data_IF_021698680770
#
_entry.id   IF_021698680770
#
_cell.length_a   1.000
_cell.length_b   1.000
_cell.length_c   1.000
_cell.angle_alpha   90.00
_cell.angle_beta   90.00
_cell.angle_gamma   90.00
#
_symmetry.space_group_name_H-M   'P 1'
#
loop_
_entity.id
_entity.type
_entity.pdbx_description
1 polymer ?
#
# COMPACT_ATOMS: atom_id res chain seq x y z
N UNK A 1 14.34 -9.96 1.15
CA UNK A 1 13.41 -9.52 1.00
C UNK A 1 13.81 -8.40 1.84
N UNK A 2 12.79 -7.29 1.00
CA UNK A 2 12.99 -5.72 1.34
C UNK A 2 11.29 -5.74 2.41
N UNK A 3 11.36 -4.63 2.97
CA UNK A 3 10.33 -3.91 3.54
C UNK A 3 10.65 -2.42 3.02
N UNK A 4 9.65 -2.11 2.81
CA UNK A 4 9.26 -0.21 2.46
C UNK A 4 8.57 0.30 3.60
N UNK A 5 8.85 0.95 3.76
CA UNK A 5 7.57 2.40 4.73
C UNK A 5 7.58 3.74 4.63
N UNK A 6 6.88 4.26 5.26
CA UNK A 6 6.37 5.49 4.85
C UNK A 6 5.00 5.98 4.92
N UNK A 7 4.87 7.42 4.87
CA UNK A 7 3.37 7.69 4.82
C UNK A 7 2.33 7.41 3.73
N UNK A 8 0.71 7.66 3.96
CA UNK A 8 0.19 7.40 2.92
C UNK A 8 0.43 8.31 1.68
N UNK A 9 0.12 8.12 0.33
CA UNK A 9 0.45 9.31 -0.76
C UNK A 9 1.68 9.21 -0.86
N UNK A 10 2.87 8.99 -0.14
CA UNK A 10 4.40 8.90 -0.53
C UNK A 10 5.26 8.21 -2.32
N UNK A 11 3.68 7.48 -2.64
CA UNK A 11 3.97 6.88 -3.85
C UNK A 11 4.79 5.44 -3.98
N UNK A 12 4.54 4.77 -2.46
CA UNK A 12 5.12 3.29 -2.06
C UNK A 12 5.16 2.45 -3.32
N UNK A 13 3.51 2.62 -3.39
CA UNK A 13 2.96 1.38 -4.44
C UNK A 13 3.58 1.23 -5.90
N UNK A 14 3.67 2.22 -6.42
CA UNK A 14 4.17 2.98 -7.89
C UNK A 14 5.93 2.13 -7.76
N UNK A 15 6.67 3.03 -6.70
CA UNK A 15 7.90 2.72 -6.65
C UNK A 15 7.99 0.76 -6.50
N UNK A 16 7.04 0.16 -5.53
CA UNK A 16 7.21 -1.40 -5.48
C UNK A 16 6.73 -1.51 -6.96
N UNK A 17 5.57 -1.03 -7.11
CA UNK A 17 5.73 -1.61 -9.12
C UNK A 17 6.74 -1.92 -9.75
N UNK A 18 7.43 -0.91 -10.05
CA UNK A 18 8.64 -0.26 -10.87
C UNK A 18 9.73 -1.28 -10.25
N UNK A 19 9.99 -1.64 -9.24
CA UNK A 19 10.88 -2.49 -8.39
C UNK A 19 11.11 -3.78 -8.97
N UNK A 20 9.64 -4.62 -8.60
CA UNK A 20 9.26 -5.77 -9.08
C UNK A 20 9.20 -6.20 -10.55
N UNK A 21 8.34 -5.29 -11.31
CA UNK A 21 8.89 -5.29 -12.68
C UNK A 21 10.35 -5.31 -12.82
N UNK A 22 11.09 -4.88 -12.73
CA UNK A 22 12.49 -4.48 -13.01
C UNK A 22 13.34 -5.92 -12.33
N UNK A 23 13.09 -6.43 -11.62
CA UNK A 23 13.80 -7.15 -10.67
C UNK A 23 13.49 -9.05 -11.98
N UNK A 24 12.66 -8.72 -12.14
CA UNK A 24 12.47 -10.53 -13.39
C UNK A 24 12.41 -11.08 -13.05
N UNK A 25 12.50 -11.83 -11.64
CA UNK A 25 12.33 -13.33 -11.31
C UNK A 25 11.24 -13.42 -10.48
N UNK A 26 10.68 -14.63 -10.15
CA UNK A 26 9.80 -15.13 -9.19
C UNK A 26 9.52 -13.71 -7.52
N UNK A 27 8.73 -13.31 -7.80
CA UNK A 27 9.03 -12.12 -6.89
C UNK A 27 7.45 -12.63 -5.93
N UNK A 28 7.37 -11.95 -4.57
CA UNK A 28 5.81 -11.97 -4.22
C UNK A 28 5.58 -10.10 -3.04
N UNK A 29 4.55 -10.20 -3.06
CA UNK A 29 3.95 -9.38 -2.02
C UNK A 29 3.36 -9.06 -0.64
N UNK A 30 3.47 -8.76 0.35
CA UNK A 30 3.23 -8.55 1.42
C UNK A 30 2.93 -7.41 1.67
N UNK A 31 1.44 -7.30 2.48
CA UNK A 31 1.34 -5.72 2.97
C UNK A 31 0.94 -5.93 4.37
N UNK A 32 1.82 -5.28 5.36
CA UNK A 32 1.56 -5.43 6.66
C UNK A 32 1.21 -3.85 7.38
N UNK A 33 0.29 -3.90 7.96
CA UNK A 33 -0.54 -2.79 8.58
C UNK A 33 0.54 -2.05 9.56
N UNK A 34 1.01 -1.18 9.96
CA UNK A 34 1.27 -0.09 11.43
C UNK A 34 -0.29 0.45 11.62
N UNK A 35 0.99 0.76 13.13
CA UNK A 35 -0.13 1.44 14.04
C UNK A 35 -1.28 2.19 13.69
N UNK A 36 -2.36 2.12 13.96
CA UNK A 36 -3.23 3.11 13.63
C UNK A 36 -3.29 4.65 14.26
N UNK A 37 -3.25 6.00 13.75
CA UNK A 37 -2.77 7.15 14.67
C UNK A 37 -4.56 7.41 14.78
N UNK A 38 -5.48 7.37 15.47
CA UNK A 38 -6.64 8.15 15.57
C UNK A 38 -7.96 7.21 15.50
N UNK A 39 -7.62 5.77 15.76
CA UNK A 39 -8.61 5.27 15.37
C UNK A 39 -9.37 4.78 14.05
N UNK A 40 -8.22 5.54 12.54
CA UNK A 40 -8.70 5.28 11.92
C UNK A 40 -8.12 3.80 11.11
N UNK A 41 -9.73 2.89 11.10
CA UNK A 41 -8.92 1.70 10.58
C UNK A 41 -8.36 1.59 9.26
N UNK A 42 -7.15 1.57 8.66
CA UNK A 42 -6.79 1.59 7.71
C UNK A 42 -6.42 0.69 7.24
N UNK A 43 -6.70 -0.71 7.55
CA UNK A 43 -7.17 -2.37 7.04
C UNK A 43 -8.11 -2.16 5.82
N UNK A 44 -8.95 -1.05 5.37
CA UNK A 44 -9.78 -2.09 4.50
C UNK A 44 -9.22 -0.87 3.35
N UNK A 45 -8.05 -0.83 3.30
CA UNK A 45 -7.37 0.13 2.06
C UNK A 45 -6.58 -1.09 1.23
N UNK A 46 -5.91 -1.96 2.37
CA UNK A 46 -4.84 -2.81 1.88
C UNK A 46 -5.41 -3.67 0.58
N UNK A 47 -6.29 -3.94 0.18
CA UNK A 47 -7.04 -4.73 -0.50
C UNK A 47 -7.10 -3.76 -2.49
N UNK A 48 -6.97 -2.36 -2.13
CA UNK A 48 -6.84 -1.75 -3.30
C UNK A 48 -5.74 -2.07 -3.97
N UNK A 49 -4.38 -1.36 -3.63
CA UNK A 49 -3.34 -1.17 -3.97
C UNK A 49 -2.65 -2.63 -3.92
N UNK A 50 -2.89 -3.66 -3.50
CA UNK A 50 -2.83 -5.27 -3.85
C UNK A 50 -3.20 -5.71 -4.71
N UNK A 51 -4.60 -5.59 -5.13
CA UNK A 51 -5.46 -5.80 -6.07
C UNK A 51 -5.00 -4.92 -7.75
N UNK A 52 -4.22 -3.74 -7.81
CA UNK A 52 -3.98 -2.92 -8.80
C UNK A 52 -2.39 -3.69 -9.21
N UNK A 53 -1.54 -3.94 -7.92
CA UNK A 53 -0.23 -4.50 -8.27
C UNK A 53 -0.16 -5.99 -8.76
N UNK A 54 -1.33 -6.79 -8.10
CA UNK A 54 -1.51 -7.91 -8.86
C UNK A 54 -1.86 -7.76 -10.94
N UNK A 55 -3.02 -6.78 -10.79
CA UNK A 55 -3.45 -6.78 -12.22
C UNK A 55 -2.27 -6.42 -12.76
N UNK A 56 -1.03 -5.51 -12.45
CA UNK A 56 0.09 -5.12 -13.28
C UNK A 56 0.91 -6.00 -13.33
N UNK A 57 0.79 -7.09 -12.55
CA UNK A 57 2.25 -8.07 -12.53
C UNK A 57 1.34 -9.36 -12.12
N UNK A 58 1.17 -9.82 -13.23
CA UNK A 58 0.07 -11.21 -13.48
C UNK A 58 0.87 -12.48 -12.71
N UNK A 59 2.52 -12.22 -12.81
CA UNK A 59 3.03 -13.86 -11.97
C UNK A 59 2.89 -12.94 -10.39
N UNK A 60 2.88 -11.96 -9.92
CA UNK A 60 3.32 -11.42 -8.23
C UNK A 60 2.37 -12.64 -7.44
N UNK A 61 2.78 -13.25 -6.55
CA UNK A 61 2.46 -13.95 -5.51
C UNK A 61 2.22 -13.01 -4.21
N UNK A 62 0.62 -13.02 -3.86
CA UNK A 62 0.29 -12.67 -2.92
C UNK A 62 0.47 -13.39 -1.31
N UNK A 63 0.93 -12.95 -0.73
CA UNK A 63 1.85 -12.96 0.84
C UNK A 63 0.66 -12.93 1.86
N UNK A 64 -0.18 -12.22 1.32
CA UNK A 64 -1.22 -11.31 2.45
C UNK A 64 -2.14 -12.42 3.32
N UNK A 65 -2.75 -13.64 2.85
CA UNK A 65 -3.70 -14.38 3.28
C UNK A 65 -2.32 -15.41 3.48
N UNK A 66 -1.99 -16.29 4.79
CA UNK A 66 -1.49 -16.94 5.72
C UNK A 66 -2.20 -18.66 5.04
N UNK A 67 -1.61 -18.89 3.59
CA UNK A 67 -1.78 -19.82 2.90
C UNK A 67 -0.97 -21.27 3.87
N UNK A 68 -1.43 -22.36 4.22
CA UNK A 68 -0.84 -23.66 5.06
C UNK A 68 0.14 -24.13 4.63
N UNK A 69 -0.15 -23.88 3.28
CA UNK A 69 1.13 -24.96 2.23
C UNK A 69 2.45 -24.06 1.32
N UNK A 70 2.74 -22.70 1.71
CA UNK A 70 3.19 -22.22 0.27
C UNK A 70 4.09 -21.55 1.85
N UNK A 71 4.42 -21.85 2.38
CA UNK A 71 5.81 -21.05 3.21
C UNK A 71 7.09 -21.64 2.29
N UNK A 72 7.05 -21.59 1.51
CA UNK A 72 8.45 -21.86 0.45
C UNK A 72 9.27 -20.74 0.99
N UNK A 73 10.49 -21.48 1.00
CA UNK A 73 11.72 -20.63 1.67
C UNK A 73 11.83 -19.47 0.84
N UNK A 74 11.72 -18.36 1.84
CA UNK A 74 11.87 -16.99 0.99
C UNK A 74 13.58 -16.86 -0.12
N UNK A 75 14.10 -18.20 -0.33
CA UNK A 75 15.60 -18.31 -0.61
C UNK A 75 15.87 -18.51 -2.03
N UNK A 76 15.02 -18.25 -2.71
CA UNK A 76 14.49 -18.35 -4.41
C UNK A 76 13.54 -16.68 -4.57
N UNK A 77 13.09 -16.03 -4.08
CA UNK A 77 12.12 -15.34 -4.69
C UNK A 77 12.19 -14.21 -3.55
N UNK A 78 12.36 -12.72 -4.54
CA UNK A 78 12.38 -11.48 -3.73
C UNK A 78 11.22 -11.11 -3.62
N UNK A 79 11.04 -11.37 -2.11
CA UNK A 79 10.10 -10.78 -0.91
C UNK A 79 9.96 -9.29 -1.15
N UNK A 80 8.68 -8.33 -1.47
CA UNK A 80 8.69 -6.65 -1.18
C UNK A 80 7.60 -7.03 -0.30
N UNK A 81 7.83 -6.43 0.99
CA UNK A 81 6.89 -6.04 1.98
C UNK A 81 6.66 -4.30 2.22
N UNK A 82 4.86 -3.89 2.05
CA UNK A 82 5.25 -2.89 2.08
C UNK A 82 4.16 -2.65 3.43
N UNK A 83 4.80 -1.80 4.22
CA UNK A 83 4.62 -1.03 5.64
C UNK A 83 3.91 -0.04 5.55
N UNK A 84 3.03 1.02 6.30
CA UNK A 84 2.20 2.11 6.15
C UNK A 84 2.84 2.39 7.85
N UNK A 85 3.76 3.61 7.79
CA UNK A 85 4.27 4.42 9.40
C UNK A 85 3.85 5.75 8.89
N UNK A 86 3.02 6.02 9.62
CA UNK A 86 2.61 8.04 10.02
C UNK A 86 4.03 8.66 10.45
N UNK A 87 4.73 8.24 11.44
CA UNK A 87 5.68 8.92 11.73
C UNK A 87 6.96 8.58 11.50
N UNK A 88 7.31 10.38 11.00
CA UNK A 88 8.41 10.44 10.26
C UNK A 88 9.58 9.66 11.33
N UNK A 89 10.54 8.76 10.60
CA UNK A 89 11.52 8.77 12.35
C UNK A 89 12.10 9.83 12.73
N UNK A 90 12.02 10.06 13.80
CA UNK A 90 12.92 11.37 14.23
C UNK A 90 14.07 10.70 14.00
N UNK A 91 15.30 11.19 13.63
CA UNK A 91 16.69 11.46 13.32
C UNK A 91 16.88 10.42 14.35
N UNK A 92 16.69 9.92 15.50
CA UNK A 92 17.42 8.86 16.56
C UNK A 92 16.16 7.53 16.50
N UNK A 93 15.20 7.85 15.81
CA UNK A 93 14.18 6.45 16.25
C UNK A 93 14.39 6.09 14.91
N UNK A 94 15.33 4.86 14.60
CA UNK A 94 15.82 3.91 13.81
C UNK A 94 14.81 2.74 14.35
N UNK A 95 13.64 2.95 14.90
CA UNK A 95 12.73 1.65 15.08
C UNK A 95 11.24 2.20 14.87
N UNK A 96 11.30 0.57 13.79
CA UNK A 96 10.36 0.32 13.07
C UNK A 96 9.16 0.21 14.08
N UNK A 97 7.86 0.77 14.07
CA UNK A 97 6.54 0.69 14.41
C UNK A 97 6.93 -0.84 14.67
N UNK A 98 6.17 -1.00 16.59
CA UNK A 98 6.31 -2.28 17.41
C UNK A 98 5.18 -3.68 16.35
N UNK A 99 4.05 -3.04 15.88
CA UNK A 99 2.87 -3.81 15.34
C UNK A 99 3.60 -3.99 14.34
N UNK A 100 4.30 -3.40 12.94
CA UNK A 100 4.81 -4.16 12.08
C UNK A 100 5.75 -5.12 12.31
N UNK A 101 6.95 -4.77 13.65
CA UNK A 101 7.83 -6.17 13.89
C UNK A 101 7.25 -7.01 14.37
N UNK A 102 5.56 -6.85 14.84
CA UNK A 102 5.05 -8.01 15.59
C UNK A 102 4.40 -8.73 14.52
N UNK A 103 3.91 -8.49 13.38
CA UNK A 103 3.73 -9.24 12.01
C UNK A 103 4.49 -9.42 11.44
N UNK A 104 5.81 -8.66 10.99
CA UNK A 104 6.66 -9.36 10.39
C UNK A 104 7.15 -11.36 10.83
N UNK A 105 7.30 -11.00 12.65
CA UNK A 105 7.54 -12.33 13.13
C UNK A 105 6.51 -13.17 13.01
N UNK A 106 5.23 -13.15 12.81
CA UNK A 106 3.77 -13.89 12.81
C UNK A 106 3.95 -14.28 11.33
N UNK A 107 4.62 -13.84 10.40
CA UNK A 107 5.02 -14.43 9.22
C UNK A 107 6.67 -14.80 8.97
N UNK A 108 6.95 -14.81 10.08
CA UNK A 108 8.59 -15.57 10.28
C UNK A 108 9.61 -14.56 8.77
N UNK A 109 8.99 -13.38 9.06
CA UNK A 109 9.86 -12.73 7.98
C UNK A 109 11.01 -11.42 8.39
N UNK A 110 12.47 -11.69 7.79
CA UNK A 110 13.33 -11.13 8.66
C UNK A 110 13.67 -9.98 7.19
N UNK A 111 13.20 -8.78 7.29
CA UNK A 111 13.89 -8.02 6.04
C UNK A 111 15.44 -7.79 6.32
N UNK A 112 16.35 -7.78 4.86
CA UNK A 112 17.41 -7.86 4.41
C UNK A 112 17.91 -6.14 4.38
N UNK A 113 16.80 -5.38 3.76
CA UNK A 113 16.65 -4.23 3.88
C UNK A 113 15.19 -3.51 4.04
N UNK A 114 15.69 -2.08 4.87
CA UNK A 114 14.84 -1.36 5.66
C UNK A 114 14.60 -0.03 4.38
N UNK A 115 13.51 0.18 3.84
CA UNK A 115 13.63 1.62 3.15
C UNK A 115 12.47 2.08 3.75
N UNK A 116 12.74 4.02 4.00
CA UNK A 116 11.70 4.47 4.60
C UNK A 116 11.50 5.66 3.47
N UNK A 117 10.43 5.70 2.72
CA UNK A 117 10.09 7.05 2.08
C UNK A 117 10.22 8.57 3.11
N UNK A 118 11.31 9.63 2.53
CA UNK A 118 11.07 11.12 2.76
C UNK A 118 12.46 11.10 3.63
N UNK A 119 13.18 9.71 4.14
CA UNK A 119 14.37 9.78 4.52
C UNK A 119 15.35 9.21 4.06
N UNK A 120 14.84 8.08 3.22
CA UNK A 120 16.26 6.86 2.42
C UNK A 120 16.27 7.64 1.20
N UNK A 121 18.39 8.41 0.86
CA UNK A 121 18.45 8.64 -0.18
C UNK A 121 18.52 8.03 -1.55
N UNK A 122 17.86 6.61 -1.70
CA UNK A 122 18.17 5.49 -2.96
C UNK A 122 16.01 5.75 -3.48
N UNK A 123 15.70 6.25 -2.53
CA UNK A 123 13.77 6.72 -2.82
C UNK A 123 13.73 7.82 -3.43
N UNK A 124 12.23 8.09 -4.89
CA UNK A 124 12.24 9.02 -4.90
C UNK A 124 11.79 10.44 -4.01
N UNK A 125 12.36 11.24 -4.10
CA UNK A 125 11.97 12.66 -2.98
C UNK A 125 10.89 12.73 -3.73
N UNK A 126 10.06 12.89 -2.63
CA UNK A 126 8.44 13.36 -3.10
C UNK A 126 8.14 14.65 -1.02
N UNK A 127 7.33 15.97 -2.13
CA UNK A 127 7.01 16.57 -0.78
C UNK A 127 5.90 15.43 0.09
N UNK A 128 6.62 15.42 1.07
CA UNK A 128 5.24 14.73 2.09
C UNK A 128 4.68 15.88 2.03
N UNK A 129 3.24 15.58 2.17
CA UNK A 129 2.30 16.05 2.79
C UNK A 129 2.06 15.91 4.63
N UNK A 130 1.94 17.11 4.95
CA UNK A 130 1.60 16.88 6.44
C UNK A 130 0.01 15.93 6.76
N UNK A 131 0.02 14.92 6.99
CA UNK A 131 -1.07 14.14 7.08
C UNK A 131 -1.13 14.62 8.48
N UNK A 132 -1.19 15.13 9.19
CA UNK A 132 -1.60 15.11 10.88
C UNK A 132 -3.00 16.01 10.53
N UNK A 133 -2.88 16.66 10.14
CA UNK A 133 -4.44 17.49 9.46
C UNK A 133 -5.20 16.93 8.35
N UNK A 134 -4.83 15.67 8.01
CA UNK A 134 -6.19 15.13 6.82
C UNK A 134 -6.77 14.25 7.16
N UNK A 135 -8.01 14.39 6.85
CA UNK A 135 -9.48 13.54 7.56
C UNK A 135 -9.02 12.31 6.18
N UNK A 136 -9.93 11.24 6.61
CA UNK A 136 -9.31 9.73 6.10
C UNK A 136 -11.36 9.89 5.90
N UNK A 137 -11.64 9.64 5.00
CA UNK A 137 -12.79 8.77 4.55
C UNK A 137 -13.15 7.30 4.18
N UNK A 138 -13.88 6.56 4.17
CA UNK A 138 -13.77 4.92 3.90
C UNK A 138 -15.31 5.50 3.67
N UNK A 139 -15.90 4.55 2.59
CA UNK A 139 -16.95 4.40 2.18
C UNK A 139 -17.01 2.82 1.37
N UNK A 140 -17.71 1.82 2.12
CA UNK A 140 -17.80 0.22 1.53
C UNK A 140 -18.74 0.71 0.16
N UNK A 141 -18.32 0.15 -0.59
CA UNK A 141 -19.20 0.37 -2.48
C UNK A 141 -19.63 -1.59 -2.37
N UNK A 142 -18.96 -2.38 -1.99
CA UNK A 142 -19.85 -3.62 -2.12
C UNK A 142 -21.21 -4.30 -2.59
N UNK A 143 -21.09 -4.78 -3.76
CA UNK A 143 -22.68 -4.62 -4.23
C UNK A 143 -23.25 -3.83 -5.39
N UNK A 144 -22.23 -2.24 -5.23
CA UNK A 144 -22.58 -1.55 -6.04
C UNK A 144 -21.59 -1.53 -7.43
N UNK A 145 -22.74 -1.30 -8.45
CA UNK A 145 -21.95 -1.31 -9.96
C UNK A 145 -22.00 0.12 -10.40
N UNK A 146 -20.84 0.72 -10.93
CA UNK A 146 -20.85 2.04 -11.35
C UNK A 146 -21.03 2.23 -12.77
N UNK A 147 -21.90 3.15 -13.27
CA UNK A 147 -21.88 3.50 -14.79
C UNK A 147 -20.13 4.09 -15.34
N UNK A 148 -19.83 4.19 -16.30
CA UNK A 148 -18.87 4.44 -16.51
C UNK A 148 -18.82 6.07 -16.47
N UNK A 149 -19.89 6.48 -17.19
CA UNK A 149 -20.19 8.48 -17.03
C UNK A 149 -20.77 9.19 -15.96
N UNK A 150 -21.07 8.11 -14.93
CA UNK A 150 -21.43 8.78 -13.33
C UNK A 150 -19.97 9.02 -12.75
N UNK A 151 -19.10 7.82 -13.06
CA UNK A 151 -17.96 7.59 -12.49
C UNK A 151 -16.83 8.77 -12.88
N UNK A 152 -16.49 8.89 -14.23
CA UNK A 152 -16.20 10.09 -14.80
C UNK A 152 -16.58 11.32 -14.41
N UNK A 153 -17.89 11.50 -14.24
CA UNK A 153 -18.50 13.29 -13.69
C UNK A 153 -18.21 13.25 -11.82
N UNK A 154 -18.13 11.86 -11.24
CA UNK A 154 -17.79 11.98 -10.18
C UNK A 154 -16.58 12.62 -9.69
N UNK A 155 -15.23 11.83 -10.50
CA UNK A 155 -14.12 12.01 -10.60
C UNK A 155 -13.79 13.44 -10.69
N UNK A 156 -14.28 14.58 -12.00
CA UNK A 156 -14.43 15.42 -12.47
C UNK A 156 -14.93 16.12 -11.14
N UNK A 157 -15.75 16.30 -10.53
CA UNK A 157 -16.13 16.82 -9.55
C UNK A 157 -15.45 16.79 -8.27
N UNK A 158 -14.80 15.70 -7.89
CA UNK A 158 -14.02 15.15 -6.93
C UNK A 158 -12.49 16.48 -7.07
N UNK A 159 -12.19 16.39 -8.56
CA UNK A 159 -10.63 17.09 -8.57
C UNK A 159 -11.26 18.72 -8.59
N UNK A 160 -12.37 18.60 -9.29
CA UNK A 160 -12.41 20.29 -9.13
C UNK A 160 -13.11 20.89 -7.43
N UNK A 161 -12.80 20.27 -6.53
CA UNK A 161 -13.38 20.75 -5.14
C UNK A 161 -14.74 20.56 -4.86
N UNK A 162 -15.72 20.06 -5.90
CA UNK A 162 -17.27 19.92 -5.37
C UNK A 162 -17.51 19.43 -4.01
N UNK A 163 -16.50 18.72 -3.49
CA UNK A 163 -16.40 17.89 -1.91
C UNK A 163 -15.55 18.16 -1.24
N UNK A 164 -14.47 19.36 -1.65
CA UNK A 164 -13.57 20.19 -0.83
C UNK A 164 -12.30 19.62 -1.44
N UNK A 165 -11.12 19.55 -0.39
CA UNK A 165 -9.72 19.65 -0.84
C UNK A 165 -9.63 18.29 -0.86
N UNK A 166 -9.52 17.39 -1.94
CA UNK A 166 -9.55 16.45 -1.87
C UNK A 166 -7.55 16.22 -2.59
N UNK A 167 -6.66 15.61 -1.30
CA UNK A 167 -5.67 15.24 -1.70
C UNK A 167 -5.32 13.79 -2.39
N UNK A 168 -5.71 12.91 -1.89
CA UNK A 168 -5.38 11.76 -2.40
C UNK A 168 -7.24 10.84 -2.37
N UNK A 169 -7.51 9.86 -3.55
CA UNK A 169 -8.31 9.41 -3.41
C UNK A 169 -8.34 7.99 -4.20
N UNK A 170 -9.04 6.72 -3.43
CA UNK A 170 -8.42 5.49 -4.15
C UNK A 170 -9.78 4.72 -4.31
N UNK A 171 -10.34 4.09 -5.17
CA UNK A 171 -11.50 3.38 -4.96
C UNK A 171 -11.15 2.15 -6.01
N UNK A 172 -11.79 0.52 -5.92
CA UNK A 172 -12.00 -0.60 -6.33
C UNK A 172 -13.44 -0.48 -6.42
N UNK A 173 -13.95 -0.51 -7.79
CA UNK A 173 -15.55 -0.29 -8.14
C UNK A 173 -15.75 -1.22 -9.08
N UNK A 174 -16.66 -1.92 -8.82
CA UNK A 174 -17.60 -2.87 -9.61
C UNK A 174 -18.01 -2.34 -10.92
N UNK A 175 -17.22 -2.73 -12.47
CA UNK A 175 -18.11 -1.99 -13.63
C UNK A 175 -19.30 -3.01 -14.51
N UNK A 176 -20.16 -2.35 -14.78
CA UNK A 176 -21.08 -3.23 -15.91
C UNK A 176 -20.87 -4.64 -16.68
N UNK A 177 -19.45 -4.54 -17.19
CA UNK A 177 -18.91 -4.87 -17.81
C UNK A 177 -17.84 -6.70 -17.19
N UNK A 178 -18.43 -6.44 -15.69
CA UNK A 178 -17.40 -7.09 -14.74
C UNK A 178 -16.04 -7.21 -14.52
N UNK A 179 -15.36 -6.15 -14.83
CA UNK A 179 -14.13 -5.67 -14.12
C UNK A 179 -14.40 -4.46 -12.69
N UNK A 180 -13.28 -4.88 -12.26
CA UNK A 180 -13.20 -3.82 -10.95
C UNK A 180 -11.83 -3.37 -10.69
#
# INVERSE_FOLDING_TARGET
>A
TWLVTGPPGCGKTNWIRETLLNHGGACAYLRVDGSTHDGLELGHNAGIDRNWLMDQIPQLEDWSEPSSDSRLSSDDRFVLIEAQQFSSPTQNDDELDSEIKQQLQQFNLTPDRTLHFGVDPDLPKQDTLDFTKLEAWHLDLQGCVWDPNSLSSFWFELVNGAYGDVYRAKALMNMPDGRS
#
